data_IF_899381245879
#
_entry.id   IF_899381245879
#
_cell.length_a   1.000
_cell.length_b   1.000
_cell.length_c   1.000
_cell.angle_alpha   90.00
_cell.angle_beta   90.00
_cell.angle_gamma   90.00
#
_symmetry.space_group_name_H-M   'P 1'
#
loop_
_entity.id
_entity.type
_entity.pdbx_description
1 polymer ?
#
# COMPACT_ATOMS: atom_id res chain seq x y z
N UNK A 1 -9.22 -11.93 -3.87
CA UNK A 1 -8.96 -10.95 -3.02
C UNK A 1 -7.39 -10.36 -2.74
N UNK A 2 -6.89 -8.98 -3.17
CA UNK A 2 -5.84 -8.54 -2.97
C UNK A 2 -5.47 -8.57 -2.01
N UNK A 3 -3.91 -8.31 -1.61
CA UNK A 3 -3.03 -9.05 -0.62
C UNK A 3 -1.83 -7.03 -0.84
N UNK A 4 -2.09 -6.46 -0.18
CA UNK A 4 -1.66 -5.04 0.27
C UNK A 4 -1.07 -5.39 1.10
N UNK A 5 0.65 -4.67 0.78
CA UNK A 5 1.23 -4.41 2.62
C UNK A 5 1.74 -2.94 2.28
N UNK A 6 1.24 -2.39 3.46
CA UNK A 6 1.52 -0.78 3.44
C UNK A 6 3.30 -0.94 4.44
N UNK A 7 4.40 0.02 4.04
CA UNK A 7 5.33 -0.36 4.49
C UNK A 7 6.39 1.04 5.09
N UNK A 8 6.66 1.26 5.86
CA UNK A 8 7.09 2.81 6.16
C UNK A 8 8.00 2.18 7.14
N UNK A 9 9.00 3.48 7.16
CA UNK A 9 10.41 3.48 7.96
C UNK A 9 10.52 4.28 9.14
N UNK A 10 9.22 4.87 9.54
CA UNK A 10 8.96 5.75 10.73
C UNK A 10 8.19 5.61 11.86
N UNK A 11 8.48 4.03 12.14
CA UNK A 11 7.99 3.71 13.43
C UNK A 11 6.10 3.43 13.49
N UNK A 12 5.94 2.36 14.53
CA UNK A 12 4.69 1.56 14.27
C UNK A 12 3.72 2.25 14.22
N UNK A 13 3.12 3.27 15.28
CA UNK A 13 1.87 3.91 15.15
C UNK A 13 1.77 4.57 13.37
N UNK A 14 2.37 5.24 12.68
CA UNK A 14 2.83 5.61 11.53
C UNK A 14 2.39 4.61 10.42
N UNK A 15 2.89 3.00 11.01
CA UNK A 15 2.26 2.21 10.29
C UNK A 15 0.91 1.52 9.97
N UNK A 16 0.49 1.62 11.29
CA UNK A 16 -0.96 0.85 11.43
C UNK A 16 -1.81 2.47 10.81
N UNK A 17 -1.51 3.29 11.11
CA UNK A 17 -2.59 4.52 10.17
C UNK A 17 -2.86 4.21 9.05
N UNK A 18 -1.42 4.35 8.42
CA UNK A 18 -1.43 4.07 6.96
C UNK A 18 -2.52 2.81 6.11
N UNK A 19 -1.83 1.78 7.01
CA UNK A 19 -3.12 0.57 6.74
C UNK A 19 -4.16 0.54 6.79
N UNK A 20 -5.39 0.95 8.19
CA UNK A 20 -6.20 1.24 8.51
C UNK A 20 -6.56 2.30 7.35
N UNK A 21 -6.06 3.33 6.83
CA UNK A 21 -6.74 4.94 5.65
C UNK A 21 -6.75 3.62 4.54
N UNK A 22 -6.08 2.29 4.34
CA UNK A 22 -6.08 2.05 2.38
C UNK A 22 -7.26 1.11 2.44
N UNK A 23 -6.96 0.25 4.11
CA UNK A 23 -8.29 -0.41 3.91
C UNK A 23 -9.51 -0.01 3.85
N UNK A 24 -9.60 1.50 4.76
CA UNK A 24 -10.77 2.23 4.09
C UNK A 24 -11.42 2.43 3.22
N UNK A 25 -10.17 2.96 2.19
CA UNK A 25 -10.29 3.10 0.83
C UNK A 25 -10.57 1.97 -0.55
N UNK A 26 -10.08 0.84 0.07
CA UNK A 26 -10.57 -0.10 -0.20
C UNK A 26 -11.94 -0.94 -0.13
N UNK A 27 -12.39 -0.70 0.71
CA UNK A 27 -13.87 -1.14 1.43
C UNK A 27 -14.60 0.03 0.47
N UNK A 28 -14.16 1.03 0.84
CA UNK A 28 -15.05 2.44 -0.12
C UNK A 28 -15.31 2.45 -1.57
N UNK A 29 -14.09 1.27 -2.19
CA UNK A 29 -14.08 1.38 -3.49
C UNK A 29 -14.99 0.03 -3.79
N UNK A 30 -15.54 -0.99 -3.11
CA UNK A 30 -15.64 -2.19 -3.09
C UNK A 30 -14.53 -3.11 -3.52
N UNK A 31 -13.66 -3.16 -3.06
CA UNK A 31 -12.19 -3.99 -3.36
C UNK A 31 -12.14 -4.66 -2.46
N UNK A 32 -12.53 -6.07 -2.06
CA UNK A 32 -11.87 -6.64 -1.24
C UNK A 32 -10.03 -7.14 -1.34
N UNK A 33 -9.48 -6.45 -0.09
CA UNK A 33 -8.23 -6.55 -0.15
C UNK A 33 -8.03 -6.57 1.39
N UNK A 34 -7.12 -7.58 1.71
CA UNK A 34 -6.26 -7.83 2.92
C UNK A 34 -5.25 -6.88 3.32
N UNK A 35 -5.05 -5.57 4.02
CA UNK A 35 -4.53 -4.46 4.01
C UNK A 35 -3.59 -4.91 5.38
N UNK A 36 -2.04 -4.99 5.63
CA UNK A 36 -1.71 -5.17 6.80
C UNK A 36 -0.34 -4.23 6.85
N UNK A 37 0.06 -3.93 8.00
CA UNK A 37 1.50 -2.96 7.73
C UNK A 37 2.79 -4.04 8.17
N UNK A 38 3.68 -4.09 7.35
CA UNK A 38 4.91 -4.69 7.51
C UNK A 38 6.08 -4.06 7.43
N UNK A 39 7.51 -4.20 7.95
CA UNK A 39 8.47 -3.28 7.83
C UNK A 39 9.01 -3.91 6.50
N UNK A 40 10.13 -2.72 6.45
CA UNK A 40 10.81 -3.10 4.91
C UNK A 40 11.32 -4.42 4.36
N UNK A 41 12.11 -5.10 5.66
CA UNK A 41 12.68 -6.19 5.05
C UNK A 41 12.10 -6.96 5.30
N UNK A 42 10.83 -7.39 5.71
CA UNK A 42 9.81 -8.53 5.59
C UNK A 42 9.89 -7.97 4.48
N UNK A 43 8.76 -7.08 3.77
CA UNK A 43 8.68 -6.89 2.67
C UNK A 43 9.11 -7.23 1.36
N UNK A 44 10.07 -7.16 1.20
CA UNK A 44 10.90 -7.57 0.09
C UNK A 44 10.72 -9.16 -0.23
N UNK A 45 10.70 -10.29 1.35
CA UNK A 45 10.70 -11.22 1.20
C UNK A 45 9.24 -11.91 0.96
N UNK A 46 8.03 -11.29 1.67
CA UNK A 46 6.58 -11.57 1.45
C UNK A 46 6.28 -10.82 0.23
N UNK A 47 5.26 -12.16 -0.38
CA UNK A 47 4.65 -11.59 -1.47
C UNK A 47 3.40 -11.10 -1.92
N UNK A 48 2.91 -9.71 -2.03
CA UNK A 48 2.12 -9.00 -2.30
C UNK A 48 1.16 -8.54 -3.47
N UNK A 49 0.54 -8.45 -3.44
CA UNK A 49 0.19 -7.98 -4.49
C UNK A 49 0.06 -6.10 -5.12
N UNK A 50 -0.01 -5.69 -4.09
CA UNK A 50 0.50 -4.06 -3.70
C UNK A 50 1.33 -3.90 -2.73
N UNK A 51 2.50 -3.04 -2.41
CA UNK A 51 3.53 -1.95 -1.85
C UNK A 51 3.20 -0.85 -1.99
N UNK A 52 2.30 -0.17 -0.51
CA UNK A 52 2.02 0.98 -0.14
C UNK A 52 3.61 1.66 0.45
N UNK A 53 4.13 2.79 -0.15
CA UNK A 53 5.47 3.32 1.09
C UNK A 53 5.38 4.76 0.11
N UNK A 54 5.90 5.23 1.00
CA UNK A 54 6.93 7.08 0.14
C UNK A 54 8.31 6.15 -1.03
N UNK A 55 8.14 7.42 -2.01
CA UNK A 55 9.48 7.79 -2.62
C UNK A 55 10.52 7.08 -2.09
N UNK A 56 10.93 7.40 -1.12
CA UNK A 56 12.53 7.14 -0.78
C UNK A 56 12.42 5.36 -0.58
N UNK A 57 11.32 4.96 -0.06
CA UNK A 57 11.37 3.67 0.06
C UNK A 57 11.15 2.90 -1.20
N UNK A 58 10.09 3.23 -1.86
CA UNK A 58 10.02 2.40 -3.10
C UNK A 58 10.99 2.51 -3.99
N UNK A 59 12.09 3.45 -3.76
CA UNK A 59 13.15 2.90 -5.20
C UNK A 59 13.83 1.83 -4.15
N UNK A 60 13.68 1.40 -3.33
CA UNK A 60 14.85 0.32 -2.66
C UNK A 60 14.03 -0.81 -2.76
N UNK A 61 12.80 -0.92 -3.57
CA UNK A 61 11.68 -1.73 -4.00
C UNK A 61 12.35 -2.73 -5.18
N UNK A 62 12.34 -4.25 -5.76
CA UNK A 62 12.66 -4.73 -6.72
C UNK A 62 12.11 -4.08 -8.05
N UNK A 63 12.43 -4.25 -8.65
CA UNK A 63 11.49 -3.35 -10.05
C UNK A 63 10.14 -4.10 -10.77
N UNK A 64 10.04 -5.38 -10.29
CA UNK A 64 9.41 -6.20 -10.31
C UNK A 64 7.82 -6.32 -9.62
N UNK A 65 7.84 -5.81 -8.28
CA UNK A 65 7.01 -5.42 -7.17
C UNK A 65 6.06 -4.27 -7.50
N UNK A 66 5.46 -4.16 -7.29
CA UNK A 66 4.10 -3.16 -7.48
C UNK A 66 4.01 -2.28 -6.48
N UNK A 67 4.30 -1.33 -6.90
CA UNK A 67 4.83 -0.43 -5.51
C UNK A 67 4.15 1.16 -5.96
N UNK A 68 2.96 1.67 -5.01
CA UNK A 68 2.28 2.58 -4.83
C UNK A 68 3.17 3.56 -4.07
N UNK A 69 3.23 4.46 -4.39
CA UNK A 69 4.32 6.00 -4.00
C UNK A 69 2.96 6.93 -3.10
N UNK A 70 3.16 7.06 -1.43
CA UNK A 70 2.28 7.69 -1.23
C UNK A 70 3.16 9.19 -0.38
N UNK A 71 2.00 10.00 -0.50
CA UNK A 71 2.99 11.32 0.45
C UNK A 71 2.90 11.77 1.28
N UNK A 72 2.11 10.89 2.11
CA UNK A 72 1.38 10.87 3.75
C UNK A 72 0.85 9.89 3.98
N UNK A 73 1.44 9.18 5.19
CA UNK A 73 1.41 8.14 6.19
C UNK A 73 -0.57 8.47 7.00
N UNK A 74 -0.79 9.64 7.04
CA UNK A 74 -2.05 10.19 8.14
C UNK A 74 -3.03 11.02 7.25
N UNK A 75 -2.22 11.57 5.99
CA UNK A 75 -4.25 12.18 5.23
C UNK A 75 -4.26 11.01 4.24
N UNK A 76 -5.68 10.58 4.82
CA UNK A 76 -5.98 9.66 4.09
C UNK A 76 -6.75 10.26 2.79
N UNK A 77 -7.58 11.68 2.79
CA UNK A 77 -7.42 12.17 1.38
C UNK A 77 -6.58 12.26 0.28
N UNK A 78 -5.51 12.47 1.14
CA UNK A 78 -3.40 12.48 -0.43
C UNK A 78 -3.36 10.83 -0.39
N UNK A 79 -3.85 10.06 0.68
CA UNK A 79 -3.21 8.45 0.47
C UNK A 79 -4.31 8.08 -0.92
N UNK A 80 -5.78 8.28 -0.59
CA UNK A 80 -6.49 8.34 -1.76
C UNK A 80 -6.17 7.95 -3.26
N UNK A 81 -5.66 9.71 -3.47
CA UNK A 81 -5.25 10.29 -4.42
C UNK A 81 -4.41 9.18 -5.44
N UNK A 82 -3.59 9.37 -4.30
CA UNK A 82 -2.04 8.78 -4.46
C UNK A 82 -2.24 7.13 -4.79
N UNK A 83 -2.73 6.40 -4.43
CA UNK A 83 -3.25 4.99 -4.81
C UNK A 83 -4.26 4.26 -5.02
N UNK A 84 -5.16 5.37 -5.74
CA UNK A 84 -6.59 5.19 -6.11
C UNK A 84 -6.00 4.90 -7.90
N UNK A 85 -5.27 5.06 -8.40
CA UNK A 85 -4.78 4.68 -10.22
C UNK A 85 -4.32 3.40 -10.18
N UNK A 86 -3.20 3.26 -8.74
CA UNK A 86 -2.39 1.55 -8.86
C UNK A 86 -3.54 0.34 -8.53
N UNK A 87 -5.16 0.99 -7.27
CA UNK A 87 -5.69 -0.17 -7.08
C UNK A 87 -6.38 -0.56 -8.21
N UNK A 88 -7.14 0.36 -9.09
CA UNK A 88 -7.62 0.04 -10.04
C UNK A 88 -7.06 -0.46 -11.35
N UNK A 89 -5.98 -0.36 -11.34
CA UNK A 89 -5.22 -1.03 -12.49
C UNK A 89 -5.20 -2.57 -12.12
N UNK A 90 -4.40 -2.74 -10.19
CA UNK A 90 -3.96 -3.96 -9.79
C UNK A 90 -5.76 -5.11 -9.96
N UNK A 91 -6.62 -4.66 -9.58
CA UNK A 91 -7.71 -4.80 -9.75
C UNK A 91 -8.56 -5.10 -10.73
N UNK A 92 -8.08 -4.21 -12.11
CA UNK A 92 -8.66 -5.18 -13.33
C UNK A 92 -7.53 -6.14 -13.64
N UNK A 93 -6.47 -6.21 -13.40
CA UNK A 93 -5.74 -7.26 -13.75
C UNK A 93 -5.67 -8.77 -12.98
N UNK A 94 -6.62 -8.61 -12.22
CA UNK A 94 -6.74 -9.86 -11.09
C UNK A 94 -8.52 -9.94 -11.08
N UNK A 95 -9.56 -9.78 -12.65
CA UNK A 95 -10.47 -9.69 -12.75
C UNK A 95 -10.76 -10.95 -14.39
#
# INVERSE_FOLDING_TARGET
MLVIRTVCGNGIGSSLMAANNVKKICEELGIKADVASVDFANAVGEKADLYVTIKELANQFPAHCHVAIIRSYVHKAKITEDITDALMKIAATHS
#
